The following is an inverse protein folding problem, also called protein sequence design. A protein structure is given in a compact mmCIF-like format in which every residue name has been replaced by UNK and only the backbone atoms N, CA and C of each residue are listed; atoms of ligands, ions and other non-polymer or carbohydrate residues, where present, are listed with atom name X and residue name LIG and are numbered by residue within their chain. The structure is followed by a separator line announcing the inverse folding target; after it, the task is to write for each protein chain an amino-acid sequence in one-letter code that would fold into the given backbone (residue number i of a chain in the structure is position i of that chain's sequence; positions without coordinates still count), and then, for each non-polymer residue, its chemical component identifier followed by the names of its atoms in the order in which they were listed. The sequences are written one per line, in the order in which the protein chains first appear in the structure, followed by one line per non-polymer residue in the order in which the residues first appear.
data_IF_489167671991
#
_entry.id   IF_489167671991
#
_cell.length_a   1.000
_cell.length_b   1.000
_cell.length_c   1.000
_cell.angle_alpha   90.00
_cell.angle_beta   90.00
_cell.angle_gamma   90.00
#
_symmetry.space_group_name_H-M   'P 1'
#
loop_
_entity.id
_entity.type
_entity.pdbx_description
1 polymer ?
#
# COMPACT_ATOMS: atom_id res chain seq x y z
N UNK A 1 -5.80 -12.94 0.77
CA UNK A 1 -6.12 -11.43 0.72
C UNK A 1 -5.81 -10.37 2.19
N UNK A 2 -7.20 -11.08 3.02
CA UNK A 2 -6.73 -10.50 4.51
C UNK A 2 -6.81 -11.57 5.62
N UNK A 3 -5.89 -11.41 6.55
CA UNK A 3 -6.35 -12.61 7.70
C UNK A 3 -7.20 -12.26 8.67
N UNK A 4 -8.49 -11.46 8.33
CA UNK A 4 -9.98 -11.20 9.38
C UNK A 4 -11.18 -11.37 8.07
N UNK A 5 -10.77 -12.84 7.69
CA UNK A 5 -12.06 -13.19 6.67
C UNK A 5 -13.90 -13.23 7.52
N UNK A 6 -13.51 -13.28 8.96
CA UNK A 6 -15.38 -12.50 9.56
C UNK A 6 -15.35 -10.80 9.26
N UNK A 7 -14.79 -9.80 8.86
CA UNK A 7 -15.39 -8.78 8.78
C UNK A 7 -15.06 -8.35 7.44
N UNK A 8 -16.07 -7.50 7.26
CA UNK A 8 -16.61 -7.27 5.98
C UNK A 8 -15.24 -6.43 4.96
N UNK A 9 -15.16 -6.67 3.59
CA UNK A 9 -13.82 -6.21 2.98
C UNK A 9 -14.59 -5.57 1.82
N UNK A 10 -14.28 -4.14 1.59
CA UNK A 10 -14.45 -3.65 0.21
C UNK A 10 -13.36 -2.51 -0.21
N UNK A 11 -13.91 -2.75 -1.67
CA UNK A 11 -12.91 -2.67 -2.42
C UNK A 11 -13.31 -0.85 -3.19
N UNK A 12 -12.55 -0.20 -3.25
CA UNK A 12 -13.10 1.08 -3.62
C UNK A 12 -13.79 1.08 -4.66
N UNK A 13 -15.39 2.09 -4.56
CA UNK A 13 -16.43 2.03 -5.84
C UNK A 13 -15.58 2.12 -7.41
N UNK A 14 -14.37 3.47 -6.94
CA UNK A 14 -13.70 3.74 -8.45
C UNK A 14 -13.12 2.70 -8.75
N UNK A 15 -11.92 2.12 -8.30
CA UNK A 15 -11.75 0.81 -8.46
C UNK A 15 -12.52 -0.17 -9.17
N UNK A 16 -13.60 -0.44 -8.57
CA UNK A 16 -14.72 -1.60 -9.30
C UNK A 16 -15.18 -1.15 -10.52
N UNK A 17 -15.24 0.15 -10.71
CA UNK A 17 -15.61 0.77 -11.83
C UNK A 17 -15.03 1.06 -13.32
N UNK A 18 -14.05 1.02 -12.65
CA UNK A 18 -12.46 1.03 -13.31
C UNK A 18 -12.75 0.47 -14.81
N UNK A 19 -12.59 -0.90 -15.13
CA UNK A 19 -13.45 -1.68 -16.55
C UNK A 19 -14.17 -0.69 -17.37
N UNK A 20 -15.35 -0.54 -16.40
CA UNK A 20 -16.83 0.25 -17.36
C UNK A 20 -16.38 1.57 -17.91
N UNK A 21 -15.68 1.92 -16.74
CA UNK A 21 -15.03 3.86 -17.47
C UNK A 21 -13.76 3.62 -18.43
N UNK A 22 -12.74 2.79 -18.23
CA UNK A 22 -12.15 2.26 -19.44
C UNK A 22 -12.73 1.99 -20.80
N UNK A 23 -13.50 1.30 -20.84
CA UNK A 23 -14.52 0.68 -21.90
C UNK A 23 -14.96 1.57 -22.44
N UNK A 24 -14.98 3.09 -22.03
CA UNK A 24 -16.09 3.84 -22.20
C UNK A 24 -15.13 5.22 -22.71
N UNK A 25 -13.85 4.95 -22.33
CA UNK A 25 -13.26 5.79 -23.40
C UNK A 25 -12.70 5.77 -24.65
N UNK A 26 -12.26 7.35 -25.36
CA UNK A 26 -12.47 7.46 -26.70
C UNK A 26 -11.53 6.24 -27.38
N UNK A 27 -10.03 6.79 -26.76
CA UNK A 27 -9.20 6.10 -27.05
C UNK A 27 -9.48 4.45 -27.09
N UNK A 28 -10.18 3.65 -26.19
CA UNK A 28 -10.14 2.17 -25.46
C UNK A 28 -11.71 1.90 -26.22
N UNK A 29 -12.52 3.00 -26.44
CA UNK A 29 -14.36 2.11 -26.82
C UNK A 29 -14.25 1.27 -28.20
N UNK A 30 -13.27 1.67 -28.89
CA UNK A 30 -13.22 0.68 -30.65
C UNK A 30 -12.58 -0.40 -30.01
N UNK A 31 -12.01 -0.69 -29.52
CA UNK A 31 -11.12 -1.92 -28.52
C UNK A 31 -11.71 -2.69 -27.97
N UNK A 32 -13.12 -2.49 -27.06
CA UNK A 32 -13.46 -2.83 -25.87
C UNK A 32 -13.65 -4.08 -25.58
N UNK A 33 -13.59 -4.95 -26.83
CA UNK A 33 -13.91 -6.07 -26.94
C UNK A 33 -12.65 -7.18 -26.29
N UNK A 34 -11.30 -6.38 -26.37
CA UNK A 34 -10.28 -6.94 -26.19
C UNK A 34 -9.80 -6.78 -24.40
N UNK A 35 -10.87 -6.04 -23.52
CA UNK A 35 -11.02 -5.44 -22.09
C UNK A 35 -11.22 -7.15 -21.73
N UNK A 36 -10.66 -8.08 -21.05
CA UNK A 36 -11.08 -8.97 -20.09
C UNK A 36 -11.32 -8.38 -18.78
N UNK A 37 -12.13 -8.57 -17.86
CA UNK A 37 -13.18 -7.91 -16.91
C UNK A 37 -13.86 -9.16 -16.04
N UNK A 38 -12.77 -10.17 -15.87
CA UNK A 38 -13.88 -11.14 -15.06
C UNK A 38 -13.59 -10.81 -13.39
N UNK A 39 -14.82 -11.47 -12.76
CA UNK A 39 -15.15 -11.13 -11.21
C UNK A 39 -14.23 -12.37 -10.75
N UNK A 40 -13.55 -11.80 -9.56
CA UNK A 40 -12.56 -12.80 -9.09
C UNK A 40 -12.67 -12.68 -7.70
N UNK A 41 -12.84 -13.82 -6.88
CA UNK A 41 -13.09 -13.59 -5.08
C UNK A 41 -11.84 -14.02 -4.63
N UNK A 42 -10.47 -13.80 -4.58
CA UNK A 42 -9.75 -13.74 -4.16
C UNK A 42 -9.51 -13.93 -2.38
N UNK A 43 -10.58 -13.48 -1.86
CA UNK A 43 -11.01 -13.51 -0.33
C UNK A 43 -11.37 -15.16 0.07
N UNK A 44 -11.88 -15.73 -1.17
CA UNK A 44 -13.01 -17.20 -0.75
C UNK A 44 -11.42 -17.91 -1.40
N UNK A 45 -10.36 -17.66 -1.43
CA UNK A 45 -9.42 -18.72 -1.59
C UNK A 45 -8.63 -19.40 -2.80
N UNK A 46 -7.84 -19.99 -3.08
CA UNK A 46 -7.14 -20.46 -4.52
C UNK A 46 -8.21 -20.87 -4.95
N UNK A 47 -9.23 -22.19 -4.93
CA UNK A 47 -10.26 -22.96 -5.58
C UNK A 47 -10.96 -22.19 -6.33
N UNK A 48 -11.49 -21.13 -5.25
CA UNK A 48 -12.42 -20.58 -5.70
C UNK A 48 -12.17 -19.70 -7.14
N UNK A 49 -11.21 -18.63 -6.86
CA UNK A 49 -10.21 -17.92 -7.90
C UNK A 49 -10.19 -19.15 -9.60
N UNK A 50 -9.98 -20.58 -8.77
CA UNK A 50 -9.35 -21.25 -9.80
C UNK A 50 -10.77 -21.82 -10.72
N UNK A 51 -11.72 -22.08 -9.57
CA UNK A 51 -13.01 -22.05 -10.59
C UNK A 51 -13.22 -20.91 -11.32
N UNK A 52 -13.46 -19.97 -10.94
CA UNK A 52 -13.77 -18.73 -11.71
C UNK A 52 -12.93 -18.79 -13.29
N UNK A 53 -11.62 -18.66 -12.63
CA UNK A 53 -10.88 -18.67 -14.15
C UNK A 53 -11.18 -19.55 -15.03
N UNK A 54 -11.19 -20.84 -14.51
CA UNK A 54 -11.27 -21.89 -15.34
C UNK A 54 -12.97 -21.76 -16.25
N UNK A 55 -14.35 -20.73 -15.30
CA UNK A 55 -15.35 -21.00 -16.12
C UNK A 55 -14.60 -19.79 -17.17
N UNK A 56 -14.31 -18.44 -16.75
CA UNK A 56 -13.59 -17.51 -17.45
C UNK A 56 -12.53 -17.93 -18.86
N UNK A 57 -11.81 -19.08 -18.86
CA UNK A 57 -11.04 -19.38 -19.52
C UNK A 57 -11.55 -20.29 -21.02
N UNK A 58 -12.39 -21.12 -20.55
CA UNK A 58 -13.95 -21.88 -21.39
C UNK A 58 -14.01 -20.87 -22.80
N UNK A 59 -14.46 -19.47 -22.52
CA UNK A 59 -15.04 -18.50 -22.91
C UNK A 59 -14.05 -17.91 -23.64
N UNK A 60 -12.41 -18.00 -23.81
CA UNK A 60 -11.74 -18.12 -24.69
C UNK A 60 -11.33 -18.74 -25.42
N UNK A 61 -11.48 -20.37 -25.19
CA UNK A 61 -11.34 -21.65 -25.88
C UNK A 61 -10.33 -22.00 -25.47
N UNK A 62 -9.52 -21.64 -24.35
CA UNK A 62 -8.91 -22.45 -23.14
C UNK A 62 -9.22 -23.96 -22.65
N UNK A 63 -8.14 -24.40 -22.59
CA UNK A 63 -8.37 -25.88 -21.79
C UNK A 63 -8.15 -25.94 -20.31
N UNK A 64 -9.12 -26.30 -19.44
CA UNK A 64 -9.02 -27.01 -18.15
C UNK A 64 -7.39 -26.95 -17.76
N UNK A 65 -6.46 -27.62 -18.14
CA UNK A 65 -5.21 -28.22 -17.61
C UNK A 65 -4.25 -26.90 -17.84
N UNK A 66 -4.53 -26.04 -18.37
CA UNK A 66 -3.64 -24.80 -18.78
C UNK A 66 -4.15 -23.79 -17.90
N UNK A 67 -5.73 -23.51 -17.78
CA UNK A 67 -5.96 -22.62 -16.73
C UNK A 67 -5.54 -22.75 -15.51
N UNK A 68 -5.52 -23.94 -14.85
CA UNK A 68 -4.60 -24.74 -13.69
C UNK A 68 -3.60 -24.39 -13.68
N UNK A 69 -2.48 -24.91 -14.29
CA UNK A 69 -1.26 -24.46 -14.90
C UNK A 69 -1.12 -23.29 -14.32
N UNK A 70 -1.98 -22.35 -15.05
CA UNK A 70 -1.45 -20.79 -14.76
C UNK A 70 -1.86 -20.24 -13.74
N UNK A 71 -2.93 -20.48 -12.88
CA UNK A 71 -3.48 -20.65 -11.87
C UNK A 71 -2.33 -20.93 -10.77
N UNK A 72 -2.19 -22.19 -10.77
CA UNK A 72 -0.18 -22.65 -9.93
C UNK A 72 0.82 -21.66 -9.95
N UNK A 73 0.84 -21.34 -11.09
CA UNK A 73 1.93 -20.35 -11.12
C UNK A 73 2.25 -18.99 -11.11
N UNK A 74 0.76 -18.38 -11.11
CA UNK A 74 0.41 -17.25 -10.54
C UNK A 74 0.20 -16.89 -8.69
N UNK A 75 -0.38 -18.14 -8.17
CA UNK A 75 0.02 -18.11 -7.15
C UNK A 75 1.06 -18.95 -5.82
N UNK A 76 2.07 -19.14 -6.96
CA UNK A 76 3.43 -19.35 -6.56
C UNK A 76 4.19 -17.95 -6.65
N UNK A 77 4.70 -17.57 -7.61
CA UNK A 77 5.00 -15.98 -8.24
C UNK A 77 4.73 -15.02 -7.28
N UNK A 78 3.21 -14.87 -6.73
CA UNK A 78 2.68 -13.95 -5.66
C UNK A 78 3.44 -14.34 -4.51
N UNK A 79 3.33 -15.35 -4.14
CA UNK A 79 3.78 -16.01 -2.61
C UNK A 79 5.54 -15.92 -2.52
N UNK A 80 5.95 -15.77 -3.36
CA UNK A 80 7.26 -15.51 -3.68
C UNK A 80 7.93 -14.20 -3.44
N UNK A 81 6.86 -13.50 -4.26
CA UNK A 81 7.43 -12.28 -4.59
C UNK A 81 7.05 -11.28 -2.89
N UNK A 82 5.84 -12.18 -1.84
CA UNK A 82 5.43 -11.43 -0.98
C UNK A 82 6.57 -12.00 -0.12
N UNK A 83 7.10 -13.05 -0.14
CA UNK A 83 7.97 -13.95 0.98
C UNK A 83 9.50 -12.55 1.08
N UNK A 84 9.83 -12.32 -0.26
CA UNK A 84 11.07 -10.96 -0.73
C UNK A 84 10.72 -9.79 -0.36
N UNK A 85 9.04 -9.04 -0.01
CA UNK A 85 8.78 -7.90 0.57
C UNK A 85 9.01 -8.08 1.91
N UNK A 86 8.65 -8.85 2.81
CA UNK A 86 8.55 -9.56 4.32
C UNK A 86 10.33 -9.24 4.57
N UNK A 87 10.86 -9.84 3.69
CA UNK A 87 12.08 -10.59 3.93
C UNK A 87 13.23 -9.15 3.97
N UNK A 88 12.56 -8.30 2.71
CA UNK A 88 13.56 -7.06 2.73
C UNK A 88 12.91 -5.90 3.57
N UNK A 89 12.10 -5.71 4.22
CA UNK A 89 11.54 -4.90 5.38
C UNK A 89 11.70 -5.32 6.75
N UNK A 90 11.90 -6.72 6.81
CA UNK A 90 12.68 -7.31 8.50
C UNK A 90 14.03 -6.67 8.18
N UNK A 91 14.74 -6.96 7.05
CA UNK A 91 16.43 -6.61 7.01
C UNK A 91 16.42 -5.28 6.96
N UNK A 92 15.77 -4.30 6.51
CA UNK A 92 15.15 -2.76 6.56
C UNK A 92 15.02 -2.37 8.51
N UNK A 93 13.94 -3.14 8.39
CA UNK A 93 13.98 -2.73 10.08
C UNK A 93 14.57 -3.11 11.25
N UNK A 94 15.45 -3.98 10.88
CA UNK A 94 16.72 -4.63 11.47
C UNK A 94 17.42 -3.57 11.60
N UNK A 95 17.98 -2.75 10.81
CA UNK A 95 19.43 -2.28 9.83
C UNK A 95 19.01 -0.92 10.87
N UNK A 96 17.76 -0.42 10.85
CA UNK A 96 16.88 0.98 11.48
C UNK A 96 17.59 0.81 12.65
N UNK A 97 17.10 -0.63 13.66
CA UNK A 97 17.34 -0.31 14.71
C UNK A 97 18.27 -0.95 15.66
N UNK A 98 19.59 -1.56 14.24
CA UNK A 98 20.80 -1.45 14.95
C UNK A 98 21.84 -0.58 14.84
N UNK A 99 21.44 0.78 14.25
CA UNK A 99 22.40 1.58 13.49
C UNK A 99 21.73 3.10 14.53
N UNK A 100 20.13 3.01 15.16
CA UNK A 100 19.56 3.77 15.58
C UNK A 100 19.27 4.86 14.39
N UNK A 101 18.69 4.13 13.42
CA UNK A 101 18.72 5.72 12.24
C UNK A 101 16.83 5.39 12.07
N UNK A 102 16.93 6.71 11.65
CA UNK A 102 15.72 7.19 11.53
C UNK A 102 14.84 6.80 10.46
N UNK A 103 13.32 5.89 9.97
CA UNK A 103 13.08 5.25 8.70
C UNK A 103 11.50 6.24 8.69
N UNK A 104 11.32 6.13 7.20
CA UNK A 104 9.69 6.68 6.59
C UNK A 104 8.78 5.86 6.61
N UNK A 105 7.97 5.22 7.00
CA UNK A 105 7.12 4.34 6.78
C UNK A 105 6.20 4.75 5.55
N UNK A 106 5.92 4.27 4.41
CA UNK A 106 5.34 4.99 3.33
C UNK A 106 3.89 4.47 3.48
N UNK A 107 2.78 4.91 3.99
CA UNK A 107 1.50 4.15 4.44
C UNK A 107 0.69 4.79 3.03
N UNK A 108 -0.48 3.78 2.55
CA UNK A 108 -1.13 4.45 1.10
C UNK A 108 -1.81 3.46 0.50
N UNK A 109 -2.63 3.51 -0.42
CA UNK A 109 -2.57 2.62 -1.65
C UNK A 109 -1.51 1.95 -2.47
N UNK A 110 -1.74 1.08 -3.13
CA UNK A 110 -0.17 0.63 -4.07
C UNK A 110 -0.48 1.46 -4.67
N UNK A 111 -1.50 1.79 -5.36
CA UNK A 111 -1.59 2.30 -6.71
C UNK A 111 -1.32 3.96 -6.60
N UNK A 112 -1.03 4.64 -5.41
CA UNK A 112 -0.52 5.81 -4.87
C UNK A 112 0.71 5.71 -4.21
N UNK A 113 1.30 4.29 -3.81
CA UNK A 113 2.73 4.40 -2.98
C UNK A 113 3.80 4.06 -3.87
N UNK A 114 3.32 2.83 -5.54
CA UNK A 114 4.16 1.95 -5.75
C UNK A 114 4.30 2.71 -7.74
N UNK A 115 3.52 3.72 -8.32
CA UNK A 115 3.50 4.15 -9.28
C UNK A 115 4.42 5.65 -8.96
N UNK A 116 5.60 5.58 -9.99
CA UNK A 116 6.55 6.62 -9.91
C UNK A 116 5.83 8.52 -10.43
N UNK A 117 5.00 7.77 -11.38
CA UNK A 117 4.13 8.88 -12.20
C UNK A 117 3.25 9.61 -11.24
N UNK A 118 2.62 8.30 -10.64
CA UNK A 118 1.71 8.62 -9.45
C UNK A 118 1.79 9.51 -8.49
N UNK A 119 2.51 9.21 -7.62
CA UNK A 119 3.55 9.81 -6.66
C UNK A 119 4.77 10.43 -6.89
N UNK A 120 4.80 11.10 -8.04
CA UNK A 120 6.24 12.03 -8.85
C UNK A 120 7.46 11.25 -8.21
N UNK A 121 7.44 10.08 -7.90
CA UNK A 121 8.58 9.47 -7.60
C UNK A 121 8.98 9.81 -5.79
N UNK A 122 8.25 10.24 -5.08
CA UNK A 122 8.60 11.31 -4.28
C UNK A 122 9.33 9.53 -3.03
N UNK A 123 9.08 8.41 -3.22
CA UNK A 123 10.27 7.54 -2.22
C UNK A 123 11.56 7.79 -3.17
N UNK A 124 11.40 7.63 -4.37
CA UNK A 124 12.83 7.99 -4.96
C UNK A 124 13.91 9.16 -4.85
N UNK A 125 12.98 10.46 -4.69
CA UNK A 125 13.52 11.67 -4.72
C UNK A 125 14.03 11.90 -2.97
N UNK A 126 12.81 11.77 -1.94
CA UNK A 126 13.26 11.31 -0.26
C UNK A 126 14.62 10.89 -0.20
N UNK A 127 14.79 9.14 -0.63
CA UNK A 127 16.54 8.83 -0.42
C UNK A 127 17.08 10.02 -1.33
N UNK A 128 17.38 10.02 -2.37
CA UNK A 128 18.30 10.76 -3.10
C UNK A 128 18.90 11.85 -2.47
N UNK A 129 17.41 12.85 -2.55
CA UNK A 129 17.93 14.16 -1.44
C UNK A 129 18.09 14.31 -0.30
N UNK A 130 17.75 13.39 0.24
CA UNK A 130 17.75 13.73 1.91
C UNK A 130 18.55 12.18 2.27
N UNK A 131 18.34 11.68 1.86
CA UNK A 131 19.21 10.32 2.31
C UNK A 131 18.49 9.33 3.33
N UNK A 132 17.01 9.46 3.38
CA UNK A 132 16.05 9.20 3.97
C UNK A 132 15.85 7.40 3.45
N UNK A 133 15.84 6.68 4.52
CA UNK A 133 15.18 5.33 4.32
C UNK A 133 13.89 5.07 4.56
N UNK A 134 13.14 5.05 3.01
CA UNK A 134 11.66 4.71 2.86
C UNK A 134 11.11 3.29 2.72
N UNK A 135 10.66 2.96 3.71
CA UNK A 135 10.01 1.62 3.84
C UNK A 135 8.61 1.43 2.86
N UNK A 136 7.78 0.91 2.01
CA UNK A 136 6.55 0.69 1.86
C UNK A 136 5.93 -0.06 3.10
N UNK A 137 4.27 0.38 2.77
CA UNK A 137 3.76 -0.26 4.39
C UNK A 137 3.62 -2.11 3.60
N UNK A 138 3.67 -2.02 2.81
CA UNK A 138 3.79 -3.88 2.09
C UNK A 138 4.73 -4.93 2.23
N UNK A 139 6.06 -4.20 2.55
CA UNK A 139 7.23 -4.51 3.53
C UNK A 139 6.94 -4.93 4.77
N UNK A 140 6.26 -4.85 5.27
CA UNK A 140 5.86 -4.49 6.80
C UNK A 140 4.97 -5.52 7.10
N UNK A 141 5.20 -6.88 8.48
CA UNK A 141 4.51 -7.84 8.65
C UNK A 141 2.98 -6.99 9.72
N UNK A 142 2.41 -7.12 8.12
CA UNK A 142 0.61 -6.76 8.75
C UNK A 142 -0.01 -7.98 9.02
N UNK A 143 0.27 -9.25 8.77
CA UNK A 143 -0.72 -10.31 9.09
C UNK A 143 -0.58 -10.95 10.85
N UNK A 144 -1.72 -10.66 11.07
CA UNK A 144 -2.17 -10.70 12.77
C UNK A 144 -1.96 -9.58 13.81
N UNK A 145 -1.96 -8.47 12.79
CA UNK A 145 -1.87 -7.13 13.52
C UNK A 145 -3.46 -6.77 13.88
N UNK A 146 -3.67 -6.60 15.32
CA UNK A 146 -5.55 -6.47 15.13
C UNK A 146 -5.83 -4.94 16.01
N UNK A 147 -6.60 -4.56 14.85
CA UNK A 147 -6.98 -3.27 14.85
C UNK A 147 -7.94 -2.70 15.63
N UNK A 148 -8.82 -3.82 16.00
CA UNK A 148 -10.29 -3.14 16.54
C UNK A 148 -10.45 -2.34 18.09
N UNK A 149 -9.56 -2.38 18.62
CA UNK A 149 -9.35 -1.17 20.04
C UNK A 149 -9.44 0.22 19.12
N UNK A 150 -8.82 0.66 17.40
CA UNK A 150 -8.82 1.79 17.73
C UNK A 150 -10.27 1.87 16.64
N UNK A 151 -10.45 0.67 15.80
CA UNK A 151 -12.16 0.72 15.11
C UNK A 151 -12.00 -0.68 14.60
N UNK A 152 -13.28 -0.88 15.62
CA UNK A 152 -13.88 -2.29 15.86
C UNK A 152 -14.48 -2.85 14.35
N UNK A 153 -14.74 -2.46 13.11
CA UNK A 153 -15.53 -2.77 12.04
C UNK A 153 -14.94 -1.35 10.86
N UNK A 154 -13.59 -2.07 10.76
CA UNK A 154 -12.63 -1.60 9.79
C UNK A 154 -13.01 -2.20 8.43
N UNK A 155 -13.88 -1.54 7.40
CA UNK A 155 -14.70 -2.31 6.35
C UNK A 155 -13.67 -2.62 5.05
N UNK A 156 -13.08 -1.36 5.30
CA UNK A 156 -12.28 -0.93 3.79
C UNK A 156 -10.67 -1.99 4.01
N UNK A 157 -10.60 -2.90 3.21
CA UNK A 157 -9.37 -4.07 3.57
C UNK A 157 -7.98 -3.19 3.85
N UNK A 158 -7.75 -2.30 2.56
CA UNK A 158 -6.89 -1.28 2.96
C UNK A 158 -6.73 -0.32 3.53
N UNK A 159 -7.71 -0.18 4.13
CA UNK A 159 -7.38 1.00 5.69
C UNK A 159 -7.54 0.31 6.86
N UNK A 160 -7.97 -1.35 6.73
CA UNK A 160 -7.36 -2.22 8.31
C UNK A 160 -5.57 -2.19 8.04
N UNK A 161 -5.19 -2.53 6.88
CA UNK A 161 -3.73 -2.60 6.52
C UNK A 161 -3.08 -1.01 6.95
N UNK A 162 -3.65 -0.33 6.39
CA UNK A 162 -2.93 0.96 6.93
C UNK A 162 -3.04 1.64 8.41
N UNK A 163 -4.24 1.12 8.91
CA UNK A 163 -4.20 0.75 10.61
C UNK A 163 -2.76 0.02 10.89
N UNK A 164 -3.14 -1.01 10.40
CA UNK A 164 -2.09 -2.09 11.09
C UNK A 164 -0.49 -2.45 10.62
N UNK A 165 -0.21 -1.53 9.66
CA UNK A 165 1.14 -0.63 9.34
C UNK A 165 1.24 0.45 10.71
N UNK A 166 0.42 1.24 11.02
CA UNK A 166 0.55 2.31 11.99
C UNK A 166 0.51 1.48 13.16
N UNK A 167 0.24 0.73 13.91
CA UNK A 167 0.63 -0.15 14.86
C UNK A 167 2.06 -1.26 14.58
N UNK A 168 2.31 -1.31 13.53
CA UNK A 168 4.12 -1.53 13.21
C UNK A 168 4.46 -0.58 13.93
N UNK A 169 4.25 0.59 13.14
CA UNK A 169 5.43 1.78 13.40
C UNK A 169 5.27 2.18 14.90
N UNK A 170 4.05 2.15 15.80
CA UNK A 170 4.07 2.24 17.17
C UNK A 170 4.88 1.65 17.91
N UNK A 171 5.29 0.35 17.74
CA UNK A 171 6.63 0.03 18.07
C UNK A 171 7.88 0.17 18.24
N UNK A 172 8.12 1.14 17.11
CA UNK A 172 9.55 1.42 16.87
C UNK A 172 9.36 2.60 16.94
N UNK A 173 10.63 3.45 18.16
CA UNK A 173 10.45 5.27 18.16
C UNK A 173 10.97 5.74 17.13
N UNK A 174 11.64 5.18 16.07
CA UNK A 174 12.80 5.79 15.07
C UNK A 174 12.30 5.66 13.73
N UNK A 175 10.70 5.20 14.02
CA UNK A 175 10.14 4.95 12.38
C UNK A 175 8.74 6.22 12.69
N UNK A 176 8.63 7.15 11.81
CA UNK A 176 7.51 7.94 11.41
C UNK A 176 6.90 7.34 9.90
N UNK A 177 5.73 8.54 10.14
CA UNK A 177 4.40 7.91 8.74
C UNK A 177 4.63 9.00 8.11
N UNK A 178 4.77 8.72 6.45
CA UNK A 178 4.40 9.79 5.33
C UNK A 178 2.80 8.73 4.94
N UNK A 179 1.88 9.45 4.73
CA UNK A 179 0.85 8.90 4.15
C UNK A 179 0.43 9.90 3.04
N UNK A 180 0.42 8.82 1.63
CA UNK A 180 0.09 9.13 0.46
C UNK A 180 -1.53 8.50 0.24
N UNK A 181 -2.23 9.79 -0.22
CA UNK A 181 -3.58 9.78 -0.09
C UNK A 181 -3.94 10.51 -1.56
N UNK A 182 -4.82 10.47 -2.19
CA UNK A 182 -5.68 11.06 -3.75
C UNK A 182 -6.58 11.88 -3.34
N UNK A 183 -6.98 13.49 -4.00
CA UNK A 183 -8.03 13.85 -4.02
C UNK A 183 -9.04 13.39 -4.30
N UNK A 184 -10.31 13.54 -3.55
CA UNK A 184 -11.53 12.98 -3.82
C UNK A 184 -11.29 11.61 -2.97
N UNK A 185 -10.44 10.70 -2.40
CA UNK A 185 -10.22 9.87 -1.87
C UNK A 185 -10.97 9.25 -0.33
N UNK A 186 -12.54 9.07 -0.68
CA UNK A 186 -13.86 8.77 0.00
C UNK A 186 -13.04 7.90 1.38
N UNK A 187 -12.58 6.44 1.62
CA UNK A 187 -12.19 5.65 2.19
C UNK A 187 -10.99 6.63 3.13
N UNK A 188 -10.20 7.27 2.49
CA UNK A 188 -8.96 7.39 3.07
C UNK A 188 -9.02 9.01 4.02
N UNK A 189 -10.25 9.76 3.49
CA UNK A 189 -10.71 10.88 4.19
C UNK A 189 -11.03 10.39 5.93
N UNK A 190 -11.75 8.95 5.63
CA UNK A 190 -12.34 8.51 7.16
C UNK A 190 -10.80 7.90 7.52
N UNK A 191 -10.54 6.85 7.02
CA UNK A 191 -9.12 6.14 7.58
C UNK A 191 -8.24 7.12 7.83
N UNK A 192 -7.74 7.62 7.19
CA UNK A 192 -6.70 8.74 8.22
C UNK A 192 -7.23 9.36 9.52
N UNK A 193 -8.10 9.40 9.98
CA UNK A 193 -8.67 10.18 11.61
C UNK A 193 -7.99 8.94 12.90
N UNK A 194 -8.44 7.73 12.18
CA UNK A 194 -7.67 6.69 13.15
C UNK A 194 -5.89 6.33 13.11
N UNK A 195 -5.23 6.65 12.11
CA UNK A 195 -4.05 6.69 12.26
C UNK A 195 -3.25 7.16 13.32
N UNK A 196 -3.32 8.27 14.02
CA UNK A 196 -2.72 8.73 14.84
C UNK A 196 -3.01 8.23 15.93
N UNK A 197 -4.33 7.81 16.18
CA UNK A 197 -4.05 6.35 17.12
C UNK A 197 -3.69 5.18 17.22
N UNK A 198 -3.95 4.53 16.03
CA UNK A 198 -3.34 3.59 15.92
C UNK A 198 -1.51 3.29 15.84
N UNK A 199 -0.76 4.50 15.73
CA UNK A 199 0.07 4.71 15.75
C UNK A 199 0.90 5.17 17.06
N UNK A 200 -0.03 4.86 18.13
CA UNK A 200 0.45 5.35 19.51
C UNK A 200 0.38 6.61 19.78
N UNK A 201 -0.16 7.82 19.13
CA UNK A 201 -0.06 9.40 19.31
C UNK A 201 0.92 9.48 17.98
N UNK A 202 1.34 9.58 17.22
CA UNK A 202 2.63 9.85 16.52
C UNK A 202 2.19 10.22 15.23
N UNK A 203 2.91 12.26 15.57
CA UNK A 203 2.38 12.66 14.66
C UNK A 203 3.00 12.53 13.05
N UNK A 204 2.36 12.22 12.28
CA UNK A 204 2.24 11.91 10.50
C UNK A 204 2.39 12.68 9.42
N UNK A 205 2.78 13.11 8.63
CA UNK A 205 2.54 13.69 7.48
C UNK A 205 1.88 13.30 6.11
N UNK A 206 0.19 14.12 6.19
CA UNK A 206 -0.58 13.61 5.03
C UNK A 206 -0.42 14.19 3.58
N UNK A 207 0.38 13.39 2.56
CA UNK A 207 0.18 14.25 1.67
C UNK A 207 -1.05 13.75 0.61
N UNK A 208 -1.94 14.40 0.04
CA UNK A 208 -2.79 14.75 -1.05
C UNK A 208 -2.32 14.88 -2.30
N UNK A 209 -2.18 13.91 -3.19
CA UNK A 209 -1.74 13.91 -4.27
C UNK A 209 -2.78 14.17 -5.61
N UNK A 210 -2.81 15.07 -6.32
CA UNK A 210 -3.85 15.17 -7.58
C UNK A 210 -3.00 15.17 -8.65
N UNK A 211 -4.03 15.72 -9.81
CA UNK A 211 -3.73 15.21 -11.08
C UNK A 211 -2.26 16.55 -11.58
N UNK A 212 -1.92 17.25 -10.63
CA UNK A 212 -1.06 18.02 -11.18
C UNK A 212 0.16 17.31 -10.57
N UNK A 213 1.31 17.77 -12.09
CA UNK A 213 2.77 17.02 -11.49
C UNK A 213 3.35 18.03 -10.98
N UNK A 214 3.18 19.05 -9.81
CA UNK A 214 4.18 19.99 -9.53
C UNK A 214 4.37 19.56 -7.98
N UNK A 215 5.82 18.95 -8.22
CA UNK A 215 6.61 18.33 -7.12
C UNK A 215 6.83 19.01 -6.06
N UNK A 216 7.65 20.23 -6.24
CA UNK A 216 8.02 21.02 -5.26
C UNK A 216 7.44 21.51 -4.43
N UNK A 217 5.61 21.51 -4.28
CA UNK A 217 5.43 21.69 -3.31
C UNK A 217 5.19 20.59 -2.39
N UNK A 218 5.10 19.13 -2.55
CA UNK A 218 5.12 17.98 -1.58
C UNK A 218 6.89 17.94 -1.49
N UNK A 219 7.62 18.03 -2.12
CA UNK A 219 8.77 18.11 -1.23
C UNK A 219 8.90 19.01 -0.31
N UNK A 220 8.88 20.50 -0.69
CA UNK A 220 8.95 21.91 0.88
C UNK A 220 8.45 21.11 2.04
N UNK A 221 7.04 20.28 1.86
CA UNK A 221 6.41 19.79 2.81
C UNK A 221 6.71 18.80 3.81
N UNK A 222 7.27 17.66 2.79
CA UNK A 222 8.21 16.28 2.64
C UNK A 222 9.28 17.25 3.68
N UNK A 223 10.10 18.03 3.11
CA UNK A 223 11.58 18.92 4.26
C UNK A 223 10.91 19.29 5.57
N UNK A 224 9.92 20.26 5.81
CA UNK A 224 9.55 20.85 7.01
C UNK A 224 9.20 19.44 7.87
N UNK A 225 8.57 18.24 7.55
CA UNK A 225 8.53 16.94 8.50
C UNK A 225 9.84 16.58 8.53
N UNK A 226 10.83 15.97 7.71
CA UNK A 226 11.64 15.73 8.23
C UNK A 226 12.19 16.22 8.99
N UNK A 227 12.89 17.47 9.11
CA UNK A 227 13.24 18.85 10.16
C UNK A 227 12.80 18.62 11.19
N UNK A 228 11.32 18.29 11.49
CA UNK A 228 10.51 18.66 12.45
C UNK A 228 11.14 17.47 13.49
N UNK A 229 11.25 15.96 12.70
CA UNK A 229 12.00 15.12 12.65
C UNK A 229 13.40 14.50 13.30
N UNK A 230 13.72 15.84 12.87
CA UNK A 230 15.37 15.40 13.30
C UNK A 230 16.34 14.34 12.12
N UNK A 231 15.51 14.18 10.94
CA UNK A 231 16.33 13.37 9.83
C UNK A 231 17.26 14.25 9.53
N UNK A 232 17.38 15.51 9.37
CA UNK A 232 18.43 16.74 8.04
C UNK A 232 18.84 17.17 9.45
N UNK A 233 18.84 16.79 11.14
CA UNK A 233 19.61 17.34 11.60
C UNK A 233 20.40 15.90 12.91
N UNK A 234 21.09 15.08 11.77
CA UNK A 234 21.64 13.96 12.32
C UNK A 234 22.56 14.23 13.23
N UNK A 235 23.45 15.32 13.44
CA UNK A 235 24.71 15.63 14.28
C UNK A 235 24.05 15.88 15.38
N UNK A 236 23.08 16.63 15.70
CA UNK A 236 22.06 17.14 17.16
C UNK A 236 21.54 15.29 17.70
N UNK A 237 21.44 14.68 17.19
CA UNK A 237 21.61 13.17 18.02
C UNK A 237 22.41 12.64 18.94
N UNK A 238 23.72 12.40 17.83
CA UNK A 238 25.09 12.22 18.22
C UNK A 238 26.00 12.99 19.75
N UNK A 239 24.83 13.74 20.24
CA UNK A 239 25.70 14.24 21.04
C UNK A 239 24.90 14.07 22.58
N UNK A 240 24.80 12.80 22.86
CA UNK A 240 24.95 12.02 23.97
C UNK A 240 24.92 10.59 24.36
N UNK A 241 26.36 10.76 24.35
CA UNK A 241 26.92 9.60 24.44
C UNK A 241 28.32 9.94 25.47
#
# INVERSE_FOLDING_TARGET
ETDHPEVQSHLCVWGQTLPFVAACSPQIAPHRRKLLSPTLHFREGKERVRKELRAFGRSLGLPKREVDRAVEAAYEAQEQFRKKLLSAGEEALRTLRERDELGIVLVGRPYNTNDRGVNMDLPGKLRKYYGVDVIPMDMLPLWGVDVRDVNDNMFWNYGRKILQAAKVVAQYPNLHIIYISNFKCGPDSYVKHFVKEASGGKPFLSLQLDEHSNDAGVLTRCEAYLDSKGFLRWWARRKVA
#
